data_IF_598736362390
#
_entry.id   IF_598736362390
#
_cell.length_a   1.000
_cell.length_b   1.000
_cell.length_c   1.000
_cell.angle_alpha   90.00
_cell.angle_beta   90.00
_cell.angle_gamma   90.00
#
_symmetry.space_group_name_H-M   'P 1'
#
loop_
_entity.id
_entity.type
_entity.pdbx_description
1 polymer ?
#
# COMPACT_ATOMS: atom_id res chain seq x y z
N UNK A 1 23.88 -1.52 -22.41
CA UNK A 1 24.39 -2.18 -21.81
C UNK A 1 24.76 -1.68 -20.38
N UNK A 2 23.96 -1.72 -19.38
CA UNK A 2 24.38 -1.56 -18.13
C UNK A 2 24.56 -3.16 -17.42
N UNK A 3 26.42 -2.75 -16.79
CA UNK A 3 26.71 -4.05 -16.87
C UNK A 3 26.30 -4.59 -14.96
N UNK A 4 26.01 -5.48 -14.92
CA UNK A 4 25.04 -6.17 -13.86
C UNK A 4 26.11 -5.80 -12.99
N UNK A 5 26.39 -4.87 -11.50
CA UNK A 5 27.31 -5.48 -10.75
C UNK A 5 27.14 -6.22 -9.43
N UNK A 6 27.72 -7.30 -9.89
CA UNK A 6 28.07 -8.52 -8.86
C UNK A 6 28.44 -7.76 -7.14
N UNK A 7 27.52 -7.83 -6.51
CA UNK A 7 27.74 -7.66 -5.41
C UNK A 7 28.89 -9.09 -4.91
N UNK A 8 29.96 -9.00 -4.88
CA UNK A 8 30.64 -9.80 -3.79
C UNK A 8 30.13 -10.28 -2.65
N UNK A 9 29.62 -11.37 -2.89
CA UNK A 9 28.57 -12.01 -1.68
C UNK A 9 29.54 -13.35 -1.15
N UNK A 10 29.52 -12.86 0.18
CA UNK A 10 31.03 -14.32 1.05
C UNK A 10 30.52 -15.43 0.48
N UNK A 11 30.94 -16.18 0.31
CA UNK A 11 30.74 -17.83 -0.21
C UNK A 11 30.40 -18.37 1.51
N UNK A 12 29.01 -18.49 1.42
CA UNK A 12 28.48 -18.98 2.93
C UNK A 12 27.44 -19.27 3.33
N UNK A 13 26.59 -17.79 2.92
CA UNK A 13 25.51 -17.66 3.52
C UNK A 13 23.95 -17.34 2.88
N UNK A 14 22.70 -18.67 2.60
CA UNK A 14 22.01 -18.26 1.59
C UNK A 14 21.08 -17.16 1.80
N UNK A 15 20.97 -15.81 1.64
CA UNK A 15 19.77 -15.18 1.95
C UNK A 15 18.40 -16.03 2.30
N UNK A 16 18.33 -15.38 3.17
CA UNK A 16 16.79 -16.06 4.20
C UNK A 16 15.94 -16.04 2.89
N UNK A 17 14.98 -17.25 3.02
CA UNK A 17 13.50 -17.50 2.56
C UNK A 17 12.13 -16.26 2.74
N UNK A 18 11.73 -15.87 1.68
CA UNK A 18 11.09 -14.82 1.77
C UNK A 18 9.62 -15.47 1.54
N UNK A 19 9.35 -16.49 1.45
CA UNK A 19 7.98 -18.16 1.04
C UNK A 19 7.47 -17.50 2.88
N UNK A 20 6.25 -17.22 2.21
CA UNK A 20 5.20 -17.33 3.16
C UNK A 20 3.78 -17.83 3.05
N UNK A 21 2.95 -18.17 3.62
CA UNK A 21 1.43 -18.66 4.04
C UNK A 21 0.37 -17.58 3.69
N UNK A 22 -0.55 -17.38 2.70
CA UNK A 22 -1.51 -16.23 2.81
C UNK A 22 -2.76 -17.44 2.46
N UNK A 23 -3.39 -17.38 3.61
CA UNK A 23 -5.13 -18.10 3.40
C UNK A 23 -4.39 -19.84 3.10
N UNK A 24 -2.91 -20.49 3.64
CA UNK A 24 -3.08 -21.56 3.02
C UNK A 24 -2.63 -21.87 2.15
N UNK A 25 -2.38 -20.69 1.26
CA UNK A 25 -1.58 -20.77 -0.32
C UNK A 25 -0.04 -20.34 0.32
N UNK A 26 0.40 -21.64 0.06
CA UNK A 26 2.17 -20.94 -0.58
C UNK A 26 2.18 -19.70 -1.18
N UNK A 27 3.28 -18.99 -0.96
CA UNK A 27 3.75 -18.07 -1.69
C UNK A 27 5.02 -18.19 -1.46
N UNK A 28 5.85 -17.74 -2.82
CA UNK A 28 7.21 -17.92 -3.10
C UNK A 28 7.94 -16.83 -2.40
N UNK A 29 7.29 -15.65 -2.50
CA UNK A 29 7.77 -14.16 -1.44
C UNK A 29 6.62 -13.25 -1.47
N UNK A 30 6.33 -12.12 -0.70
CA UNK A 30 5.15 -11.57 -0.23
C UNK A 30 4.71 -10.50 -1.24
N UNK A 31 5.08 -10.62 -2.69
CA UNK A 31 5.10 -9.27 -3.59
C UNK A 31 4.26 -10.18 -4.46
N UNK A 32 3.03 -8.98 -4.46
CA UNK A 32 1.92 -9.18 -5.45
C UNK A 32 1.47 -8.33 -6.43
N UNK A 33 1.26 -8.11 -7.96
CA UNK A 33 0.63 -7.28 -8.44
C UNK A 33 -0.70 -6.24 -7.83
N UNK A 34 -0.77 -5.57 -7.59
CA UNK A 34 -2.50 -5.18 -7.39
C UNK A 34 -3.26 -5.35 -8.69
N UNK A 35 -4.19 -5.64 -8.26
CA UNK A 35 -5.43 -5.62 -9.35
C UNK A 35 -5.82 -4.08 -9.75
N UNK A 36 -5.51 -3.84 -11.19
CA UNK A 36 -5.54 -2.54 -11.71
C UNK A 36 -4.71 -2.63 -13.20
N UNK A 37 -4.29 -1.32 -14.05
CA UNK A 37 -3.87 -1.71 -15.23
C UNK A 37 -2.35 -2.68 -15.33
N UNK A 38 -1.87 -3.07 -14.39
CA UNK A 38 -0.34 -3.75 -14.71
C UNK A 38 -1.04 -5.03 -14.84
N UNK A 39 -2.08 -5.77 -14.66
CA UNK A 39 -2.18 -6.95 -14.91
C UNK A 39 -3.78 -7.42 -15.72
N UNK A 40 -3.98 -6.92 -17.10
CA UNK A 40 -4.78 -7.03 -17.43
C UNK A 40 -5.22 -8.23 -19.03
N UNK A 41 -4.11 -8.45 -19.13
CA UNK A 41 -4.11 -9.71 -19.70
C UNK A 41 -2.93 -10.43 -19.58
N UNK A 42 -2.73 -11.67 -20.28
CA UNK A 42 -1.81 -13.00 -20.07
C UNK A 42 -0.51 -12.67 -20.59
N UNK A 43 0.10 -11.63 -21.45
CA UNK A 43 0.95 -11.36 -21.30
C UNK A 43 1.97 -10.55 -20.25
N UNK A 44 1.43 -9.64 -19.76
CA UNK A 44 1.44 -8.80 -18.27
C UNK A 44 1.84 -9.74 -17.45
N UNK A 45 0.91 -10.14 -17.08
CA UNK A 45 0.65 -11.39 -16.07
C UNK A 45 1.92 -12.61 -16.20
N UNK A 46 2.16 -13.15 -17.35
CA UNK A 46 3.15 -13.89 -17.32
C UNK A 46 4.67 -13.29 -17.16
N UNK A 47 4.75 -12.28 -17.83
CA UNK A 47 5.97 -11.01 -17.96
C UNK A 47 6.25 -10.72 -16.53
N UNK A 48 5.20 -10.08 -15.73
CA UNK A 48 5.42 -10.79 -14.14
C UNK A 48 6.11 -11.89 -13.33
N UNK A 49 5.07 -12.86 -13.72
CA UNK A 49 5.93 -14.13 -13.24
C UNK A 49 7.28 -14.39 -13.47
N UNK A 50 7.56 -14.25 -14.73
CA UNK A 50 9.13 -14.83 -14.92
C UNK A 50 9.86 -13.53 -15.05
N UNK A 51 9.45 -12.19 -14.03
CA UNK A 51 10.25 -11.56 -13.16
C UNK A 51 10.49 -12.13 -12.25
N UNK A 52 9.84 -12.79 -11.28
CA UNK A 52 10.06 -13.13 -10.07
C UNK A 52 8.80 -12.98 -9.14
N UNK A 53 7.43 -11.98 -9.45
CA UNK A 53 6.48 -11.63 -8.84
C UNK A 53 5.84 -13.09 -8.54
N UNK A 54 5.09 -13.60 -6.82
CA UNK A 54 4.66 -14.30 -6.26
C UNK A 54 3.20 -14.69 -6.56
N UNK A 55 2.59 -13.73 -7.48
CA UNK A 55 1.09 -13.87 -7.27
C UNK A 55 0.73 -12.40 -8.16
N UNK A 56 -0.45 -12.63 -8.29
CA UNK A 56 -1.28 -11.57 -9.07
C UNK A 56 -2.73 -11.60 -8.43
N UNK A 57 -3.19 -10.68 -8.22
CA UNK A 57 -4.79 -9.75 -7.88
C UNK A 57 -5.09 -9.61 -9.24
N UNK A 58 -5.51 -9.72 -10.36
CA UNK A 58 -6.14 -9.88 -11.42
C UNK A 58 -7.05 -8.79 -11.38
N UNK A 59 -6.87 -8.07 -12.69
CA UNK A 59 -7.54 -6.66 -13.00
C UNK A 59 -9.04 -7.38 -12.96
N UNK A 60 -9.91 -6.50 -11.59
CA UNK A 60 -11.56 -6.69 -11.79
C UNK A 60 -12.10 -6.77 -12.92
N UNK A 61 -13.07 -7.89 -12.60
CA UNK A 61 -13.59 -8.16 -13.77
C UNK A 61 -15.40 -9.02 -13.32
N UNK A 62 -16.04 -8.22 -14.35
CA UNK A 62 -17.67 -7.52 -13.75
C UNK A 62 -18.38 -8.31 -15.41
N UNK A 63 -19.60 -8.69 -15.18
CA UNK A 63 -20.47 -8.55 -16.10
C UNK A 63 -20.92 -7.59 -17.11
N UNK A 64 -20.63 -6.06 -16.45
CA UNK A 64 -21.16 -5.20 -17.20
C UNK A 64 -20.03 -4.71 -18.43
N UNK A 65 -20.38 -4.54 -19.73
CA UNK A 65 -19.34 -3.66 -20.62
C UNK A 65 -18.57 -1.99 -20.18
N UNK A 66 -17.71 -2.55 -19.92
CA UNK A 66 -16.92 -1.37 -19.41
C UNK A 66 -16.07 -0.33 -20.84
N UNK A 67 -16.41 0.57 -20.87
CA UNK A 67 -15.97 1.50 -21.41
C UNK A 67 -14.75 2.54 -20.85
N UNK A 68 -13.65 2.78 -21.36
CA UNK A 68 -12.90 3.40 -20.34
C UNK A 68 -12.35 5.09 -20.94
N UNK A 69 -12.56 5.79 -20.68
CA UNK A 69 -12.02 7.25 -20.86
C UNK A 69 -10.56 7.78 -21.06
N UNK A 70 -10.48 8.33 -22.25
CA UNK A 70 -9.06 8.67 -22.32
C UNK A 70 -9.08 10.74 -22.47
N UNK A 71 -7.84 10.77 -21.79
CA UNK A 71 -7.06 10.49 -21.11
C UNK A 71 -7.37 9.68 -20.11
N UNK A 72 -7.15 8.84 -19.12
CA UNK A 72 -7.43 8.34 -17.92
C UNK A 72 -6.66 8.39 -16.80
N UNK A 73 -4.98 8.40 -16.78
CA UNK A 73 -4.25 8.88 -15.73
C UNK A 73 -3.71 10.22 -15.71
N UNK A 74 -3.19 10.83 -14.75
CA UNK A 74 -3.12 11.82 -14.62
C UNK A 74 -1.61 11.78 -13.19
N UNK A 75 -0.67 12.59 -12.90
CA UNK A 75 0.02 12.70 -12.06
C UNK A 75 0.49 13.95 -11.36
N UNK A 76 0.52 14.08 -9.87
CA UNK A 76 1.59 14.85 -9.46
C UNK A 76 2.56 14.52 -8.90
N UNK A 77 3.53 15.08 -10.10
CA UNK A 77 5.46 14.81 -9.34
C UNK A 77 5.88 15.97 -8.92
N UNK A 78 7.30 14.93 -8.38
CA UNK A 78 8.31 15.87 -8.08
C UNK A 78 9.65 15.04 -8.89
N UNK A 79 9.95 16.59 -9.65
CA UNK A 79 10.85 15.69 -10.25
C UNK A 79 10.52 15.02 -11.96
N UNK A 80 11.04 13.97 -12.06
CA UNK A 80 10.83 12.58 -12.73
C UNK A 80 9.53 11.51 -12.00
N UNK A 81 9.54 11.83 -10.73
CA UNK A 81 8.66 10.70 -9.74
C UNK A 81 7.47 11.39 -9.27
N UNK A 82 6.56 10.05 -9.34
CA UNK A 82 4.99 10.27 -9.32
C UNK A 82 5.23 10.53 -7.91
N UNK A 83 4.94 11.62 -6.68
CA UNK A 83 4.55 11.78 -5.44
C UNK A 83 2.45 11.12 -5.81
N UNK A 84 1.72 11.43 -6.40
CA UNK A 84 0.52 11.16 -6.58
C UNK A 84 0.23 10.52 -7.32
N UNK A 85 -0.64 9.43 -8.25
CA UNK A 85 -1.18 9.00 -9.03
C UNK A 85 -3.25 8.94 -9.33
N UNK A 86 -3.16 10.12 -10.25
CA UNK A 86 -5.02 9.92 -10.65
C UNK A 86 -5.21 8.92 -11.30
N UNK A 87 -6.08 8.29 -11.37
CA UNK A 87 -6.67 7.07 -12.25
C UNK A 87 -7.97 7.05 -12.43
N UNK A 88 -8.71 6.78 -13.39
CA UNK A 88 -10.03 7.00 -13.83
C UNK A 88 -10.56 5.62 -14.32
N UNK A 89 -9.66 4.67 -14.48
CA UNK A 89 -9.86 3.47 -15.02
C UNK A 89 -10.75 2.60 -13.96
N UNK A 90 -11.86 2.15 -14.45
CA UNK A 90 -12.90 1.48 -13.73
C UNK A 90 -12.64 -0.46 -13.43
N UNK A 91 -12.96 -0.61 -14.60
CA UNK A 91 -13.10 -2.23 -14.35
C UNK A 91 -12.23 -3.13 -15.63
N UNK A 92 -12.17 -4.21 -15.85
CA UNK A 92 -11.25 -5.07 -17.21
C UNK A 92 -12.55 -4.63 -18.10
N UNK A 93 -11.80 -4.08 -19.49
CA UNK A 93 -12.86 -4.07 -20.83
C UNK A 93 -13.11 -5.23 -21.59
N UNK A 94 -12.22 -6.34 -21.26
CA UNK A 94 -12.94 -7.70 -21.63
C UNK A 94 -13.74 -7.96 -21.64
N UNK A 95 -14.79 -8.62 -22.47
CA UNK A 95 -15.69 -9.82 -22.19
C UNK A 95 -15.44 -11.04 -20.80
N UNK A 96 -16.16 -10.93 -19.57
CA UNK A 96 -15.31 -11.65 -18.30
C UNK A 96 -15.22 -13.49 -18.73
N UNK A 97 -16.03 -14.02 -19.41
CA UNK A 97 -15.22 -14.81 -20.29
C UNK A 97 -13.72 -15.07 -21.08
N UNK A 98 -13.55 -13.98 -21.58
CA UNK A 98 -12.31 -13.84 -21.60
C UNK A 98 -11.18 -13.79 -20.89
N UNK A 99 -11.58 -13.17 -19.83
CA UNK A 99 -10.75 -12.75 -17.97
C UNK A 99 -10.61 -14.23 -18.16
N UNK A 100 -11.50 -14.92 -17.58
CA UNK A 100 -11.90 -16.56 -16.71
C UNK A 100 -10.70 -17.24 -17.58
N UNK A 101 -10.58 -16.95 -19.19
CA UNK A 101 -9.79 -18.08 -20.05
C UNK A 101 -8.17 -17.71 -19.94
N UNK A 102 -8.12 -16.37 -19.40
CA UNK A 102 -6.76 -15.83 -19.35
C UNK A 102 -6.55 -16.20 -18.00
N UNK A 103 -7.35 -16.56 -17.10
CA UNK A 103 -6.99 -17.10 -15.40
C UNK A 103 -6.62 -18.30 -15.76
N UNK A 104 -7.46 -19.30 -16.50
CA UNK A 104 -7.12 -20.52 -16.53
C UNK A 104 -5.75 -20.84 -17.44
N UNK A 105 -5.41 -20.28 -18.32
CA UNK A 105 -4.40 -20.17 -18.71
C UNK A 105 -3.08 -20.01 -17.81
N UNK A 106 -3.31 -18.82 -17.18
CA UNK A 106 -2.37 -18.62 -16.07
C UNK A 106 -1.82 -19.53 -15.43
N UNK A 107 -2.87 -20.45 -14.68
CA UNK A 107 -2.48 -21.56 -13.56
C UNK A 107 -2.04 -22.60 -14.26
N UNK A 108 -2.37 -23.07 -15.65
CA UNK A 108 -1.80 -23.83 -16.51
C UNK A 108 -0.13 -23.55 -16.77
N UNK A 109 0.12 -22.41 -17.00
CA UNK A 109 1.08 -22.20 -17.49
C UNK A 109 2.75 -22.09 -16.30
N UNK A 110 1.41 -21.18 -15.46
CA UNK A 110 2.45 -20.58 -14.03
C UNK A 110 1.58 -21.59 -12.26
N UNK A 111 1.59 -23.30 -12.36
CA UNK A 111 1.33 -23.49 -11.50
C UNK A 111 2.30 -23.30 -10.21
N UNK A 112 2.85 -22.77 -9.79
CA UNK A 112 3.02 -22.01 -8.37
C UNK A 112 2.84 -21.03 -8.28
N UNK A 113 2.73 -20.22 -9.24
CA UNK A 113 2.32 -18.85 -8.87
C UNK A 113 0.57 -18.68 -8.08
N UNK A 114 0.66 -18.10 -7.67
CA UNK A 114 -0.54 -17.47 -6.80
C UNK A 114 -1.44 -16.37 -7.92
N UNK A 115 -2.64 -16.72 -8.56
CA UNK A 115 -3.59 -16.17 -9.18
C UNK A 115 -5.08 -15.97 -8.60
N UNK A 116 -5.41 -14.82 -8.19
CA UNK A 116 -6.49 -14.31 -7.53
C UNK A 116 -7.30 -13.28 -8.36
N UNK A 117 -8.58 -14.36 -8.62
CA UNK A 117 -9.53 -13.72 -9.37
C UNK A 117 -10.33 -12.48 -8.68
N UNK A 118 -9.65 -10.66 -9.04
CA UNK A 118 -10.79 -10.05 -8.29
C UNK A 118 -12.14 -10.28 -9.45
N UNK A 119 -12.94 -9.58 -8.42
CA UNK A 119 -14.27 -9.69 -9.05
C UNK A 119 -15.20 -8.65 -8.40
N UNK A 120 -16.31 -8.09 -9.10
CA UNK A 120 -17.19 -7.22 -8.81
C UNK A 120 -18.54 -7.46 -9.76
N UNK A 121 -19.84 -7.88 -9.03
CA UNK A 121 -21.36 -7.54 -9.38
C UNK A 121 -22.08 -6.70 -8.58
N UNK A 122 -23.03 -6.96 -9.04
CA UNK A 122 -24.05 -5.40 -9.13
C UNK A 122 -25.35 -5.92 -7.94
N UNK A 123 -25.58 -7.72 -8.59
CA UNK A 123 -26.40 -8.32 -7.62
C UNK A 123 -26.31 -9.35 -7.32
N UNK A 124 -26.32 -9.89 -6.39
CA UNK A 124 -25.84 -11.68 -5.58
C UNK A 124 -25.58 -12.29 -6.25
N UNK A 125 -26.25 -12.92 -7.45
CA UNK A 125 -26.52 -13.72 -8.64
C UNK A 125 -24.90 -13.45 -9.54
N UNK A 126 -24.56 -12.39 -9.73
CA UNK A 126 -23.27 -12.26 -10.63
C UNK A 126 -22.13 -12.37 -9.06
N UNK A 127 -22.00 -12.09 -7.98
CA UNK A 127 -21.12 -12.26 -7.40
C UNK A 127 -20.76 -13.79 -7.48
N UNK A 128 -21.68 -14.45 -6.75
CA UNK A 128 -21.82 -15.85 -7.00
C UNK A 128 -21.40 -16.18 -8.35
N UNK A 129 -22.14 -15.88 -9.64
CA UNK A 129 -21.60 -16.60 -10.97
C UNK A 129 -19.76 -16.26 -10.67
N UNK A 130 -19.17 -15.21 -10.80
CA UNK A 130 -18.34 -14.60 -11.00
C UNK A 130 -17.13 -15.61 -10.17
N UNK A 131 -17.91 -15.39 -9.06
CA UNK A 131 -16.82 -16.64 -7.84
C UNK A 131 -16.54 -18.24 -8.04
N UNK A 132 -17.75 -18.59 -8.81
CA UNK A 132 -17.57 -19.97 -9.27
C UNK A 132 -17.07 -20.14 -10.30
N UNK A 133 -16.82 -19.16 -11.48
CA UNK A 133 -15.99 -19.20 -12.58
C UNK A 133 -14.46 -18.63 -12.63
N UNK A 134 -14.18 -18.36 -10.97
CA UNK A 134 -12.93 -17.93 -10.56
C UNK A 134 -12.07 -19.37 -9.92
N UNK A 135 -12.82 -19.93 -9.42
CA UNK A 135 -13.23 -21.45 -8.80
C UNK A 135 -13.22 -22.67 -9.72
N UNK A 136 -13.66 -22.16 -11.07
CA UNK A 136 -13.72 -23.70 -12.14
C UNK A 136 -12.44 -23.33 -13.27
N UNK A 137 -11.86 -21.71 -12.94
CA UNK A 137 -10.68 -21.53 -13.76
C UNK A 137 -9.72 -21.97 -13.03
N UNK A 138 -9.59 -22.28 -12.17
CA UNK A 138 -8.68 -22.79 -10.65
C UNK A 138 -7.74 -21.73 -10.20
N UNK A 139 -8.78 -20.50 -10.04
CA UNK A 139 -7.67 -19.23 -9.58
C UNK A 139 -7.65 -19.60 -7.85
N UNK A 140 -6.55 -19.62 -7.16
CA UNK A 140 -6.10 -19.98 -5.21
C UNK A 140 -7.22 -19.45 -4.49
N UNK A 141 -7.69 -17.87 -4.96
CA UNK A 141 -8.62 -17.38 -3.88
C UNK A 141 -9.11 -16.23 -5.05
N UNK A 142 -10.46 -16.00 -4.46
CA UNK A 142 -11.46 -14.80 -5.02
C UNK A 142 -10.96 -13.39 -4.32
N UNK A 143 -10.90 -12.09 -4.62
CA UNK A 143 -10.81 -10.72 -4.32
C UNK A 143 -12.54 -10.07 -4.88
N UNK A 144 -13.21 -9.66 -3.31
CA UNK A 144 -14.61 -9.08 -3.47
C UNK A 144 -13.87 -7.20 -3.71
N UNK A 145 -14.47 -7.11 -4.89
CA UNK A 145 -13.63 -5.35 -4.75
C UNK A 145 -14.61 -4.21 -4.76
N UNK A 146 -14.87 -4.46 -2.82
CA UNK A 146 -16.29 -3.52 -2.55
C UNK A 146 -15.54 -2.36 -2.39
N UNK A 147 -14.54 -1.53 -3.84
CA UNK A 147 -13.87 -0.46 -2.96
C UNK A 147 -13.75 0.74 -4.23
N UNK A 148 -14.08 -0.02 -5.39
CA UNK A 148 -13.98 1.22 -6.69
C UNK A 148 -14.36 2.32 -6.61
N UNK A 149 -13.96 3.46 -6.54
CA UNK A 149 -14.66 4.97 -6.19
C UNK A 149 -14.73 5.32 -6.74
N UNK A 150 -15.67 5.30 -8.12
CA UNK A 150 -15.50 5.75 -9.77
C UNK A 150 -16.46 5.18 -10.65
N UNK A 151 -17.54 4.24 -10.15
CA UNK A 151 -18.27 3.57 -10.62
C UNK A 151 -19.11 4.17 -11.08
N UNK A 152 -19.82 3.85 -12.67
CA UNK A 152 -21.27 4.33 -13.18
C UNK A 152 -22.24 4.54 -12.79
N UNK A 153 -22.41 2.82 -12.30
CA UNK A 153 -23.67 2.45 -11.57
C UNK A 153 -23.67 2.84 -10.29
N UNK A 154 -25.13 3.13 -9.76
CA UNK A 154 -24.80 3.53 -8.19
C UNK A 154 -25.18 2.01 -7.11
N UNK A 155 -24.95 1.87 -6.27
CA UNK A 155 -25.14 0.58 -5.34
C UNK A 155 -23.59 -0.43 -6.08
N UNK A 156 -22.42 0.33 -6.62
CA UNK A 156 -21.33 -0.86 -6.74
C UNK A 156 -20.34 -0.10 -6.01
N UNK A 157 -19.34 -1.03 -5.98
CA UNK A 157 -17.49 -0.81 -6.02
C UNK A 157 -18.15 0.06 -3.86
N UNK A 158 -17.32 1.16 -4.20
CA UNK A 158 -17.16 1.62 -2.59
C UNK A 158 -18.70 2.30 -1.75
N UNK A 159 -19.83 2.18 -2.68
CA UNK A 159 -20.65 2.72 -1.79
C UNK A 159 -21.41 1.41 -1.29
N UNK A 160 -20.83 -0.06 -1.96
CA UNK A 160 -21.25 -1.64 -1.16
C UNK A 160 -20.22 -0.81 -0.02
N UNK A 161 -18.60 -0.91 -0.07
CA UNK A 161 -17.77 -0.80 0.49
C UNK A 161 -18.04 0.02 2.18
N UNK A 162 -18.53 1.21 2.00
CA UNK A 162 -19.18 1.49 2.79
C UNK A 162 -20.35 1.24 4.18
N UNK A 163 -21.16 0.30 3.52
CA UNK A 163 -22.11 -0.68 4.09
C UNK A 163 -21.78 -1.29 4.77
N UNK A 164 -21.77 -2.04 6.15
CA UNK A 164 -21.16 -3.02 6.92
C UNK A 164 -22.07 -4.04 5.99
N UNK A 165 -23.34 -3.68 6.03
CA UNK A 165 -24.65 -4.92 5.89
C UNK A 165 -24.63 -5.60 4.35
N UNK A 166 -24.31 -4.66 3.42
CA UNK A 166 -23.97 -4.49 2.13
C UNK A 166 -22.60 -5.76 2.01
N UNK A 167 -21.51 -5.34 2.89
CA UNK A 167 -20.14 -5.96 2.66
C UNK A 167 -20.54 -7.47 3.34
N UNK A 168 -21.21 -7.65 4.40
CA UNK A 168 -21.70 -9.20 5.06
C UNK A 168 -22.09 -9.55 3.82
N UNK A 169 -23.19 -9.20 3.51
CA UNK A 169 -24.23 -9.83 2.60
C UNK A 169 -23.40 -10.53 1.53
N UNK A 170 -22.95 -9.76 0.67
CA UNK A 170 -22.24 -10.15 -0.56
C UNK A 170 -21.17 -11.53 0.12
N UNK A 171 -20.52 -10.54 1.03
CA UNK A 171 -19.19 -11.82 1.29
C UNK A 171 -19.71 -13.23 1.64
N UNK A 172 -20.91 -13.42 2.54
CA UNK A 172 -21.93 -14.80 2.87
C UNK A 172 -21.97 -15.43 1.42
N UNK A 173 -22.46 -14.66 0.89
CA UNK A 173 -23.44 -15.41 -0.09
C UNK A 173 -22.26 -16.07 -0.83
N UNK A 174 -20.84 -15.37 -1.44
CA UNK A 174 -19.71 -15.68 -2.20
C UNK A 174 -19.11 -17.22 -1.13
N UNK A 175 -18.95 -16.60 0.20
CA UNK A 175 -18.39 -17.63 0.86
C UNK A 175 -19.16 -18.90 0.99
N UNK A 176 -19.85 -19.28 1.03
CA UNK A 176 -20.76 -20.06 0.63
C UNK A 176 -20.99 -20.57 -0.79
N UNK A 177 -20.99 -19.82 -1.51
CA UNK A 177 -20.31 -21.02 -2.85
C UNK A 177 -19.31 -20.94 -3.74
N UNK A 178 -18.39 -20.70 -2.94
CA UNK A 178 -17.01 -21.66 -3.41
C UNK A 178 -16.34 -21.78 -2.08
N UNK A 179 -15.11 -22.89 -2.59
CA UNK A 179 -14.36 -23.43 -1.37
C UNK A 179 -13.06 -22.86 -1.16
N UNK A 180 -12.87 -22.28 -2.53
CA UNK A 180 -11.18 -21.11 -2.23
C UNK A 180 -11.55 -20.14 -1.55
N UNK A 181 -10.33 -19.48 -1.27
CA UNK A 181 -10.75 -18.12 0.20
C UNK A 181 -11.01 -17.24 -0.62
N UNK A 182 -11.71 -16.78 0.40
CA UNK A 182 -12.68 -15.47 -0.44
C UNK A 182 -12.06 -14.25 0.79
N UNK A 183 -11.29 -12.99 -0.24
CA UNK A 183 -11.11 -11.62 0.33
C UNK A 183 -11.56 -10.43 0.01
N UNK A 184 -12.31 -9.82 0.88
CA UNK A 184 -12.89 -8.67 0.53
C UNK A 184 -12.10 -7.57 0.46
N UNK A 185 -11.87 -6.72 -0.57
CA UNK A 185 -11.06 -5.47 -0.62
C UNK A 185 -11.72 -4.15 0.32
N UNK A 186 -11.09 -3.72 0.97
CA UNK A 186 -11.83 -2.45 1.80
C UNK A 186 -11.43 -0.83 1.00
N UNK A 187 -12.42 -0.52 0.85
CA UNK A 187 -12.26 1.44 0.47
C UNK A 187 -11.62 2.13 1.28
N UNK A 188 -10.93 2.81 1.03
CA UNK A 188 -10.58 4.16 2.17
C UNK A 188 -11.28 5.36 2.25
N UNK A 189 -12.39 5.54 1.33
CA UNK A 189 -12.71 6.69 1.40
C UNK A 189 -14.22 6.03 2.46
N UNK A 190 -14.01 5.90 3.87
CA UNK A 190 -14.49 5.77 5.29
C UNK A 190 -13.67 6.18 6.49
N UNK A 191 -14.41 6.70 7.16
CA UNK A 191 -13.54 7.18 8.51
C UNK A 191 -13.24 6.23 9.28
N UNK A 192 -14.41 5.19 9.39
CA UNK A 192 -14.14 4.07 10.24
C UNK A 192 -14.63 2.72 9.58
N UNK A 193 -12.95 2.32 9.33
CA UNK A 193 -12.71 1.04 8.36
C UNK A 193 -13.08 -0.37 9.18
N UNK A 194 -13.34 -0.39 10.29
CA UNK A 194 -13.36 -1.46 11.20
C UNK A 194 -15.07 -2.02 11.03
N UNK A 195 -15.71 -1.08 10.76
CA UNK A 195 -17.43 -1.40 10.48
C UNK A 195 -17.89 -2.42 9.47
N UNK A 196 -17.44 -2.24 8.18
CA UNK A 196 -17.47 -2.85 7.10
C UNK A 196 -16.17 -4.02 7.13
N UNK A 197 -15.31 -3.67 7.54
CA UNK A 197 -14.84 -5.17 7.95
C UNK A 197 -14.65 -5.96 8.99
N UNK A 198 -15.25 -5.77 9.73
CA UNK A 198 -16.36 -6.54 11.13
C UNK A 198 -17.28 -7.51 10.27
N UNK A 199 -17.86 -6.76 9.32
CA UNK A 199 -18.59 -6.91 8.46
C UNK A 199 -18.32 -8.19 7.68
N UNK A 200 -17.12 -8.11 7.12
CA UNK A 200 -16.45 -9.57 6.21
C UNK A 200 -16.23 -10.53 7.20
N UNK A 201 -15.29 -10.36 8.03
CA UNK A 201 -14.82 -10.93 9.20
C UNK A 201 -16.38 -11.93 9.81
N UNK A 202 -17.06 -11.62 10.19
CA UNK A 202 -18.20 -12.22 10.47
C UNK A 202 -18.85 -13.18 9.43
N UNK A 203 -18.93 -12.46 8.28
CA UNK A 203 -19.22 -13.24 7.04
C UNK A 203 -18.15 -14.80 6.79
N UNK A 204 -16.75 -14.53 7.28
CA UNK A 204 -16.55 -15.87 7.22
C UNK A 204 -15.52 -15.55 6.20
N UNK A 205 -14.90 -14.31 5.63
CA UNK A 205 -13.58 -14.08 5.34
C UNK A 205 -12.38 -14.93 5.93
N UNK A 206 -11.44 -14.94 4.76
CA UNK A 206 -10.41 -15.99 5.00
C UNK A 206 -8.86 -14.54 5.18
N UNK A 207 -9.15 -13.45 4.33
CA UNK A 207 -8.37 -12.44 4.58
C UNK A 207 -9.10 -11.17 4.29
N UNK A 208 -8.55 -9.74 4.30
CA UNK A 208 -8.79 -8.75 3.91
C UNK A 208 -7.84 -8.21 3.46
N UNK A 209 -8.34 -7.57 1.83
CA UNK A 209 -7.30 -6.54 1.19
C UNK A 209 -7.49 -4.92 1.61
N UNK A 210 -6.99 -4.32 1.50
CA UNK A 210 -6.64 -2.92 1.60
C UNK A 210 -5.74 -1.93 1.28
N UNK A 211 -5.92 -0.95 0.90
CA UNK A 211 -6.87 0.03 0.35
C UNK A 211 -6.50 -0.08 -1.31
N UNK A 212 -8.08 0.37 -1.75
CA UNK A 212 -8.38 0.69 -3.04
C UNK A 212 -7.94 1.99 -2.82
N UNK A 213 -8.07 2.91 -4.03
CA UNK A 213 -7.74 4.16 -4.32
C UNK A 213 -8.86 5.25 -3.85
N UNK A 214 -7.89 6.34 -3.01
CA UNK A 214 -8.44 7.30 -2.13
C UNK A 214 -9.28 8.56 -3.45
N UNK A 215 -10.80 8.79 -3.04
CA UNK A 215 -11.23 9.65 -3.91
C UNK A 215 -10.67 11.12 -3.87
N UNK A 216 -10.44 11.50 -5.07
CA UNK A 216 -9.82 13.04 -5.42
C UNK A 216 -9.93 13.79 -6.77
N UNK A 217 -9.55 15.19 -6.64
CA UNK A 217 -9.64 15.34 -7.90
C UNK A 217 -8.20 16.63 -8.30
N UNK A 218 -8.17 16.28 -9.71
CA UNK A 218 -7.41 16.92 -9.80
C UNK A 218 -7.23 18.08 -10.68
N UNK A 219 -6.62 19.68 -11.10
CA UNK A 219 -7.28 20.40 -11.91
C UNK A 219 -5.93 20.95 -12.62
N UNK A 220 -5.53 20.79 -14.11
CA UNK A 220 -4.46 21.91 -14.69
C UNK A 220 -5.11 23.09 -15.03
N UNK A 221 -4.09 23.84 -14.25
CA UNK A 221 -4.43 25.33 -14.23
C UNK A 221 -4.50 25.86 -15.85
N UNK A 222 -3.63 24.94 -16.97
CA UNK A 222 -3.48 25.20 -19.05
C UNK A 222 -4.65 24.64 -19.23
N UNK A 223 -5.47 23.82 -18.57
CA UNK A 223 -6.46 23.32 -19.30
C UNK A 223 -7.31 23.77 -20.19
N UNK A 224 -7.86 23.73 -21.11
CA UNK A 224 -8.99 24.59 -21.69
C UNK A 224 -10.01 24.54 -20.97
N UNK A 225 -11.12 25.71 -20.95
CA UNK A 225 -12.36 25.87 -19.67
C UNK A 225 -13.31 24.90 -20.47
N UNK A 226 -13.46 24.66 -21.63
CA UNK A 226 -14.14 22.77 -22.37
C UNK A 226 -13.95 21.49 -21.82
N UNK A 227 -12.54 21.14 -20.79
CA UNK A 227 -12.36 19.91 -19.97
C UNK A 227 -12.84 19.83 -18.89
N UNK A 228 -14.07 18.68 -18.67
CA UNK A 228 -14.38 18.20 -17.96
C UNK A 228 -13.50 17.48 -17.32
N UNK A 229 -13.94 17.65 -15.86
CA UNK A 229 -13.16 17.41 -14.78
C UNK A 229 -14.32 16.01 -14.05
N UNK A 230 -13.88 14.82 -13.47
CA UNK A 230 -14.50 14.16 -12.59
C UNK A 230 -13.67 13.98 -11.52
N UNK A 231 -14.12 13.51 -9.88
CA UNK A 231 -13.61 12.75 -8.75
C UNK A 231 -13.27 11.39 -8.94
N UNK A 232 -12.06 11.10 -8.85
CA UNK A 232 -11.20 9.69 -9.19
C UNK A 232 -10.47 8.89 -8.45
N UNK A 233 -9.97 8.15 -8.52
CA UNK A 233 -8.98 7.15 -7.62
C UNK A 233 -8.00 8.20 -7.74
N UNK A 234 -7.10 8.30 -6.31
CA UNK A 234 -5.47 8.82 -6.53
C UNK A 234 -4.99 7.72 -5.49
N UNK A 235 -3.83 7.53 -5.87
CA UNK A 235 -2.56 6.59 -5.11
C UNK A 235 -1.57 6.63 -5.89
N UNK A 236 -0.19 5.81 -5.27
CA UNK A 236 0.91 6.39 -5.74
C UNK A 236 1.61 6.72 -4.13
N UNK A 237 2.98 7.25 -3.47
CA UNK A 237 3.52 7.01 -2.50
C UNK A 237 2.66 8.32 -1.26
N UNK A 238 2.28 9.04 -1.92
CA UNK A 238 1.36 9.86 -0.91
C UNK A 238 0.35 9.04 0.05
N UNK A 239 -0.31 8.10 -0.60
CA UNK A 239 -1.42 7.92 0.15
C UNK A 239 -0.74 6.34 1.35
N UNK A 240 0.11 6.33 1.14
CA UNK A 240 0.72 5.07 2.13
C UNK A 240 0.60 5.52 3.71
N UNK A 241 0.74 6.53 4.54
CA UNK A 241 0.41 6.78 5.68
C UNK A 241 -1.04 6.41 6.07
N UNK A 242 -1.94 6.77 5.07
CA UNK A 242 -3.65 6.63 4.98
C UNK A 242 -3.71 4.85 4.89
N UNK A 243 -2.78 4.55 4.41
CA UNK A 243 -3.23 2.79 3.88
C UNK A 243 -2.59 2.32 5.11
N UNK A 244 -1.23 2.13 5.84
CA UNK A 244 -1.03 1.92 7.07
C UNK A 244 -1.86 1.98 8.04
N UNK A 245 -3.13 3.49 7.83
CA UNK A 245 -3.16 3.63 9.35
C UNK A 245 -4.75 2.37 9.16
N UNK A 246 -5.06 2.80 8.11
CA UNK A 246 -6.64 1.78 7.94
C UNK A 246 -5.72 0.13 8.21
N UNK A 247 -4.85 -0.39 7.83
CA UNK A 247 -4.24 -2.11 8.13
C UNK A 247 -4.13 -1.96 9.71
N UNK A 248 -3.59 -0.67 10.13
CA UNK A 248 -3.47 -0.64 11.98
C UNK A 248 -4.64 -0.62 12.53
N UNK A 249 -5.45 0.00 11.97
CA UNK A 249 -7.10 0.19 12.71
C UNK A 249 -7.46 -1.75 12.81
N UNK A 250 -7.23 -1.59 11.35
CA UNK A 250 -8.03 -3.74 11.26
C UNK A 250 -7.16 -4.70 12.29
N UNK A 251 -6.02 -4.10 12.22
CA UNK A 251 -5.28 -5.67 12.98
C UNK A 251 -4.99 -5.24 14.21
N UNK A 252 -5.65 -4.57 14.74
CA UNK A 252 -5.38 -4.15 16.43
C UNK A 252 -6.66 -4.05 16.93
N UNK A 253 -8.05 -4.19 16.33
CA UNK A 253 -9.38 -4.82 16.44
C UNK A 253 -9.15 -6.62 16.94
N UNK A 254 -9.45 -6.14 18.30
CA UNK A 254 -9.59 -7.47 19.08
C UNK A 254 -10.65 -8.38 18.64
N UNK A 255 -12.13 -7.61 17.98
CA UNK A 255 -12.69 -8.72 17.13
C UNK A 255 -12.45 -9.41 16.54
N UNK A 256 -11.39 -8.92 15.52
CA UNK A 256 -10.82 -9.63 14.17
C UNK A 256 -9.70 -10.58 13.98
N UNK A 257 -9.80 -11.23 15.23
CA UNK A 257 -8.58 -12.07 15.84
C UNK A 257 -8.18 -12.97 14.55
N UNK A 258 -6.77 -12.83 14.67
CA UNK A 258 -6.39 -14.28 13.36
C UNK A 258 -6.84 -13.77 11.86
N UNK A 259 -7.26 -12.99 11.39
CA UNK A 259 -7.49 -12.72 9.99
C UNK A 259 -6.21 -12.44 9.59
N UNK A 260 -6.14 -12.28 8.06
CA UNK A 260 -4.94 -12.25 7.25
C UNK A 260 -5.34 -10.65 6.85
N UNK A 261 -4.20 -9.98 6.01
CA UNK A 261 -4.23 -8.84 5.61
C UNK A 261 -3.36 -9.04 4.35
N UNK A 262 -4.00 -8.36 3.07
CA UNK A 262 -2.82 -7.85 2.24
C UNK A 262 -2.80 -6.51 2.32
N UNK A 263 -2.03 -5.81 2.11
CA UNK A 263 -1.56 -4.88 2.64
C UNK A 263 -1.33 -3.78 0.98
N UNK A 264 -2.09 -2.77 0.51
CA UNK A 264 -2.18 -2.05 -0.58
C UNK A 264 -1.85 -0.58 -0.63
N UNK A 265 -1.17 0.24 -1.08
CA UNK A 265 -1.44 1.88 -1.36
C UNK A 265 0.28 2.07 -0.98
N UNK A 266 0.90 2.61 -1.80
CA UNK A 266 2.24 3.81 -2.02
C UNK A 266 3.96 2.68 -1.71
N UNK A 267 3.47 1.47 -2.03
CA UNK A 267 4.65 0.71 -1.59
C UNK A 267 5.50 0.84 -2.78
N UNK A 268 7.00 1.63 -3.30
CA UNK A 268 8.11 1.62 -3.94
C UNK A 268 8.92 1.09 -3.48
N UNK A 269 9.24 0.83 -2.24
CA UNK A 269 10.43 0.30 -1.75
C UNK A 269 10.66 -1.20 -1.15
N UNK A 270 11.75 -2.07 -0.53
CA UNK A 270 11.26 -2.47 0.51
C UNK A 270 11.01 -2.30 1.72
N UNK A 271 11.27 -1.15 1.81
CA UNK A 271 11.21 -0.34 3.22
C UNK A 271 9.49 -0.13 3.84
N UNK A 272 8.94 0.30 2.31
CA UNK A 272 7.72 0.51 2.56
C UNK A 272 6.71 -1.18 3.11
N UNK A 273 7.28 -1.99 2.29
CA UNK A 273 6.40 -3.45 2.05
C UNK A 273 6.76 -3.58 3.59
N UNK A 274 7.84 -3.46 4.19
CA UNK A 274 8.28 -3.78 5.59
C UNK A 274 7.11 -3.04 6.27
N UNK A 275 7.08 -2.04 6.57
CA UNK A 275 6.01 -1.13 7.14
C UNK A 275 4.58 -1.95 7.01
N UNK A 276 4.28 -2.72 6.10
CA UNK A 276 3.09 -3.26 6.01
C UNK A 276 2.80 -4.63 6.97
N UNK A 277 4.39 -5.30 6.42
CA UNK A 277 4.61 -6.55 7.38
C UNK A 277 4.51 -6.33 8.61
N UNK A 278 5.19 -5.67 9.47
CA UNK A 278 4.87 -5.19 10.47
C UNK A 278 3.54 -4.43 11.11
N UNK A 279 2.81 -4.46 10.39
CA UNK A 279 1.46 -4.20 10.31
C UNK A 279 0.56 -5.26 10.46
N UNK A 280 1.09 -6.80 10.38
CA UNK A 280 0.43 -7.72 10.12
C UNK A 280 -0.15 -7.95 8.46
N UNK A 281 0.58 -7.64 7.75
CA UNK A 281 0.29 -7.76 6.25
C UNK A 281 1.06 -9.22 6.13
N UNK A 282 0.25 -10.30 5.91
CA UNK A 282 0.84 -11.48 4.91
C UNK A 282 2.14 -11.08 3.90
N UNK A 283 1.07 -10.35 2.99
CA UNK A 283 1.63 -9.84 1.66
C UNK A 283 1.09 -8.82 1.13
N UNK A 284 1.77 -8.18 0.18
CA UNK A 284 2.20 -6.62 -0.54
C UNK A 284 1.54 -7.10 -1.84
N UNK A 285 0.52 -6.15 -2.09
CA UNK A 285 0.39 -5.72 -3.89
C UNK A 285 0.54 -4.22 -3.92
N UNK A 286 1.45 -4.28 -5.30
CA UNK A 286 2.22 -3.26 -5.72
C UNK A 286 1.16 -2.60 -6.96
N UNK A 287 1.48 -1.91 -7.27
CA UNK A 287 0.92 -0.91 -8.39
C UNK A 287 1.17 -0.09 -9.36
N UNK A 288 1.43 1.43 -8.52
CA UNK A 288 1.64 2.72 -9.13
C UNK A 288 3.25 3.07 -9.04
N UNK A 289 3.99 2.03 -8.43
CA UNK A 289 5.24 1.68 -8.33
C UNK A 289 5.76 0.71 -10.03
N UNK A 290 4.96 -0.01 -10.14
CA UNK A 290 5.39 -0.66 -11.41
C UNK A 290 4.94 0.19 -12.42
N UNK A 291 3.86 0.62 -12.60
CA UNK A 291 3.53 1.82 -13.62
C UNK A 291 4.80 2.88 -14.09
N UNK A 292 5.48 3.30 -12.95
CA UNK A 292 6.75 4.08 -13.10
C UNK A 292 7.61 3.52 -12.93
N UNK A 293 8.05 2.57 -12.69
CA UNK A 293 9.87 1.45 -12.62
C UNK A 293 9.11 0.35 -13.25
N UNK A 294 8.50 -0.39 -13.52
CA UNK A 294 8.07 -1.44 -14.59
C UNK A 294 8.36 -2.56 -13.60
N UNK A 295 7.96 -4.08 -14.07
CA UNK A 295 8.19 -5.24 -13.30
C UNK A 295 9.35 -5.61 -12.65
N UNK A 296 10.31 -5.18 -12.95
CA UNK A 296 11.80 -5.35 -12.59
C UNK A 296 12.04 -4.68 -11.37
N UNK A 297 11.04 -3.82 -10.44
CA UNK A 297 11.18 -3.01 -9.20
C UNK A 297 11.26 -4.62 -8.34
N UNK A 298 10.32 -5.48 -9.11
CA UNK A 298 10.75 -6.83 -7.80
C UNK A 298 12.12 -6.89 -7.54
N UNK A 299 13.15 -7.17 -8.53
CA UNK A 299 14.48 -7.37 -7.82
C UNK A 299 15.00 -6.82 -6.39
N UNK A 300 14.46 -5.33 -6.73
CA UNK A 300 14.83 -4.67 -5.15
C UNK A 300 13.83 -4.66 -3.79
N UNK A 301 12.88 -5.33 -4.47
CA UNK A 301 12.21 -5.33 -3.26
C UNK A 301 12.52 -6.85 -2.31
N UNK A 302 12.33 -7.56 -3.48
CA UNK A 302 13.22 -9.10 -2.67
C UNK A 302 14.57 -9.09 -2.30
N UNK A 303 15.39 -8.07 -2.41
CA UNK A 303 16.61 -8.35 -2.25
C UNK A 303 16.91 -7.39 -1.21
N UNK A 304 16.08 -6.55 -1.17
CA UNK A 304 16.14 -5.30 0.30
C UNK A 304 15.68 -5.89 1.20
N UNK A 305 14.55 -6.98 0.96
CA UNK A 305 13.52 -6.87 1.79
C UNK A 305 14.65 -8.47 3.01
N UNK A 306 15.09 -9.50 1.73
CA UNK A 306 16.51 -10.46 1.93
C UNK A 306 17.12 -10.32 2.98
N UNK A 307 18.07 -8.59 2.64
CA UNK A 307 19.52 -8.15 3.40
C UNK A 307 18.74 -7.91 4.94
N UNK A 308 17.85 -7.00 4.96
CA UNK A 308 17.03 -6.94 6.12
C UNK A 308 17.17 -7.94 7.06
N UNK A 309 16.50 -8.97 6.44
CA UNK A 309 15.92 -10.19 7.43
C UNK A 309 17.36 -11.00 7.87
N UNK A 310 18.70 -10.73 6.73
CA UNK A 310 20.11 -11.32 7.14
C UNK A 310 20.34 -10.22 8.21
N UNK A 311 20.62 -8.90 8.18
CA UNK A 311 21.41 -8.39 9.04
C UNK A 311 20.47 -8.13 10.21
N UNK A 312 19.31 -8.60 10.67
CA UNK A 312 18.47 -8.84 11.78
C UNK A 312 18.79 -10.20 12.44
N UNK A 313 19.28 -11.04 11.69
CA UNK A 313 19.32 -12.57 11.95
C UNK A 313 17.86 -13.33 11.58
N UNK A 314 16.95 -12.53 11.36
CA UNK A 314 15.36 -13.20 11.36
C UNK A 314 15.07 -14.45 10.11
N UNK A 315 15.22 -15.54 10.63
CA UNK A 315 14.93 -16.93 9.73
C UNK A 315 13.61 -17.39 8.65
N UNK A 316 12.90 -16.17 9.18
CA UNK A 316 11.56 -16.38 8.37
C UNK A 316 10.38 -15.06 8.09
N UNK A 317 9.69 -14.57 7.30
CA UNK A 317 9.19 -13.24 7.16
C UNK A 317 7.82 -13.62 8.86
N UNK A 318 7.40 -14.69 9.19
CA UNK A 318 6.46 -14.79 9.77
C UNK A 318 7.60 -14.66 11.81
N UNK A 319 8.58 -14.17 11.78
CA UNK A 319 9.43 -13.51 12.45
C UNK A 319 8.85 -12.14 12.88
N UNK A 320 8.31 -11.44 11.93
CA UNK A 320 8.28 -10.15 11.70
C UNK A 320 7.08 -9.93 11.26
N UNK A 321 6.04 -10.44 11.19
CA UNK A 321 4.88 -10.42 10.77
C UNK A 321 4.06 -9.70 11.99
N UNK A 322 3.63 -8.14 12.07
CA UNK A 322 2.88 -7.79 13.08
C UNK A 322 3.80 -7.56 14.25
N UNK A 323 4.94 -7.85 13.76
CA UNK A 323 5.98 -7.10 15.53
C UNK A 323 6.14 -5.75 16.04
N UNK A 324 5.32 -4.42 15.03
CA UNK A 324 5.42 -3.64 15.22
C UNK A 324 3.69 -2.97 15.76
N UNK A 325 2.70 -3.70 15.90
CA UNK A 325 1.56 -3.45 16.58
C UNK A 325 1.90 -2.80 18.07
N UNK A 326 2.41 -3.81 18.94
CA UNK A 326 1.89 -3.20 20.08
C UNK A 326 2.67 -2.03 20.50
N UNK A 327 3.99 -1.30 19.47
CA UNK A 327 4.11 0.28 19.69
C UNK A 327 3.29 1.26 18.93
N UNK A 328 2.12 0.87 18.62
CA UNK A 328 1.43 2.08 18.47
C UNK A 328 0.18 2.18 19.48
N UNK A 329 0.37 3.10 20.23
CA UNK A 329 -0.19 3.56 21.54
C UNK A 329 -1.65 4.34 21.42
N UNK A 330 -2.75 4.33 22.01
CA UNK A 330 -3.57 5.56 22.26
C UNK A 330 -2.61 6.97 22.34
N UNK A 331 -3.10 8.21 21.81
CA UNK A 331 -2.76 9.23 21.88
C UNK A 331 -2.29 9.70 23.39
N UNK A 332 -3.53 9.70 24.54
CA UNK A 332 -3.30 9.44 25.97
C UNK A 332 -2.12 8.43 26.65
N UNK A 333 -1.48 7.46 25.86
CA UNK A 333 -0.50 6.76 26.33
C UNK A 333 1.11 7.73 26.04
N UNK A 334 0.70 8.57 25.04
CA UNK A 334 2.16 9.23 24.53
C UNK A 334 3.21 9.76 25.53
N UNK A 335 4.24 9.90 25.86
CA UNK A 335 5.16 10.62 26.75
C UNK A 335 4.99 12.08 26.79
N UNK A 336 4.27 12.69 27.38
CA UNK A 336 4.24 14.22 27.81
C UNK A 336 5.03 14.88 28.59
N UNK A 337 5.91 14.01 29.41
CA UNK A 337 6.29 14.97 30.46
C UNK A 337 7.95 15.04 30.52
N UNK A 338 8.77 14.48 28.91
CA UNK A 338 9.59 14.29 28.45
C UNK A 338 9.83 15.10 27.24
N UNK A 339 10.73 15.35 26.81
CA UNK A 339 11.13 16.32 25.26
C UNK A 339 12.31 15.57 24.72
N UNK A 340 12.85 15.71 23.51
CA UNK A 340 13.66 15.68 23.00
C UNK A 340 14.33 17.08 22.21
N UNK A 341 15.50 17.38 22.23
CA UNK A 341 16.36 18.64 21.42
C UNK A 341 16.65 18.44 20.30
N UNK A 342 16.70 18.97 19.53
CA UNK A 342 17.35 18.88 17.99
C UNK A 342 18.89 19.33 18.65
N UNK A 343 19.72 18.21 17.88
CA UNK A 343 21.30 18.46 17.74
C UNK A 343 21.77 18.74 16.61
N UNK A 344 22.85 20.05 16.30
CA UNK A 344 23.18 20.21 15.09
C UNK A 344 24.52 19.86 14.98
N UNK A 345 24.81 19.35 14.20
CA UNK A 345 26.04 18.69 13.48
C UNK A 345 26.55 19.80 12.59
N UNK A 346 27.49 20.22 13.34
CA UNK A 346 28.26 21.48 12.72
C UNK A 346 29.06 21.12 11.42
N UNK A 347 29.27 20.07 11.39
CA UNK A 347 30.85 19.64 10.09
C UNK A 347 29.66 19.13 9.05
N UNK A 348 28.61 18.73 8.96
CA UNK A 348 27.60 18.78 7.60
C UNK A 348 26.85 20.05 7.57
N UNK A 349 26.60 20.74 8.61
CA UNK A 349 25.43 21.93 8.10
C UNK A 349 26.34 23.05 7.31
N UNK A 350 25.53 23.15 5.89
CA UNK A 350 26.58 23.70 5.20
C UNK A 350 25.99 25.27 5.47
N UNK A 351 25.10 26.09 6.42
CA UNK A 351 24.76 27.25 6.75
C UNK A 351 23.43 28.06 5.83
N UNK A 352 22.64 27.12 5.31
CA UNK A 352 21.70 27.73 4.70
C UNK A 352 20.19 28.68 4.89
N UNK A 353 20.51 28.52 6.55
CA UNK A 353 19.46 29.61 7.82
C UNK A 353 17.87 28.85 7.27
N UNK A 354 17.69 27.77 6.70
CA UNK A 354 16.52 27.19 6.59
C UNK A 354 15.79 26.53 7.67
N UNK A 355 16.63 26.27 8.21
CA UNK A 355 15.98 25.40 9.92
C UNK A 355 15.62 26.70 11.04
N UNK A 356 16.61 28.45 10.49
CA UNK A 356 16.10 29.39 11.57
C UNK A 356 14.64 29.85 10.94
N UNK A 357 14.64 30.19 9.69
CA UNK A 357 13.00 30.35 8.76
C UNK A 357 11.94 30.17 9.44
N UNK A 358 12.32 28.38 9.93
CA UNK A 358 11.02 27.51 9.11
C UNK A 358 10.90 27.89 11.27
N UNK A 359 11.37 28.07 11.95
CA UNK A 359 11.23 27.81 13.53
C UNK A 359 10.62 29.40 13.66
N UNK A 360 11.12 30.31 12.82
CA UNK A 360 10.51 31.80 13.38
C UNK A 360 9.18 31.73 12.79
N UNK A 361 8.60 31.33 11.30
CA UNK A 361 7.80 31.37 10.90
C UNK A 361 6.61 30.20 11.36
N UNK A 362 6.94 29.17 11.65
CA UNK A 362 6.40 27.66 11.83
C UNK A 362 6.39 27.25 12.92
N UNK A 363 7.00 27.68 14.01
CA UNK A 363 7.54 27.33 15.47
C UNK A 363 7.54 27.96 16.57
N UNK A 364 8.33 27.97 17.10
CA UNK A 364 8.95 29.02 18.53
C UNK A 364 9.53 29.54 18.66
N UNK A 365 10.40 30.58 17.65
CA UNK A 365 11.53 31.32 17.86
C UNK A 365 12.45 30.89 18.21
N UNK A 366 13.11 29.70 18.18
CA UNK A 366 13.74 29.43 19.21
C UNK A 366 15.32 28.67 18.60
N UNK A 367 15.54 29.38 17.18
CA UNK A 367 16.55 29.27 16.59
C UNK A 367 17.21 30.62 16.30
N UNK A 368 18.55 30.96 16.31
CA UNK A 368 18.99 32.15 16.40
C UNK A 368 20.45 31.51 15.04
N UNK A 369 20.25 32.36 14.18
CA UNK A 369 21.44 31.90 12.92
C UNK A 369 22.37 33.31 13.20
N UNK A 370 23.29 32.67 13.27
CA UNK A 370 24.67 34.04 13.16
C UNK A 370 24.93 33.88 11.65
N UNK A 371 25.21 35.25 11.35
CA UNK A 371 25.14 35.39 9.85
C UNK A 371 26.72 35.53 9.65
N UNK A 372 27.86 35.92 10.46
CA UNK A 372 29.13 35.86 10.27
C UNK A 372 29.77 34.50 10.18
N UNK A 373 29.60 33.43 10.97
CA UNK A 373 29.78 32.29 10.88
C UNK A 373 28.36 31.38 10.17
N UNK A 374 27.87 31.83 9.78
CA UNK A 374 26.89 31.05 8.81
C UNK A 374 26.03 29.87 9.42
N UNK A 375 26.01 29.61 11.07
CA UNK A 375 26.04 29.09 11.49
C UNK A 375 24.31 29.16 12.63
N UNK A 376 23.54 27.62 12.79
CA UNK A 376 22.49 27.86 13.45
C UNK A 376 22.66 27.66 15.13
N UNK A 377 21.94 28.32 16.17
CA UNK A 377 21.99 28.04 17.12
C UNK A 377 20.52 28.13 18.18
N UNK A 378 20.68 27.19 18.86
CA UNK A 378 19.54 26.79 19.60
C UNK A 378 19.77 27.97 20.83
N UNK A 379 18.23 28.23 21.10
CA UNK A 379 17.34 28.53 22.57
C UNK A 379 17.12 27.93 23.19
N UNK A 380 17.27 27.38 24.04
CA UNK A 380 17.45 25.78 24.55
C UNK A 380 15.56 26.51 25.22
N UNK A 381 15.43 27.38 25.95
CA UNK A 381 13.85 27.97 26.91
C UNK A 381 13.14 28.31 26.06
N UNK A 382 13.62 28.10 24.54
CA UNK A 382 12.44 28.49 23.90
C UNK A 382 11.45 27.34 22.83
N UNK A 383 12.75 26.37 23.03
CA UNK A 383 12.54 25.03 21.88
C UNK A 383 11.78 24.33 23.06
N UNK A 384 10.50 23.60 22.23
CA UNK A 384 9.62 22.68 22.81
C UNK A 384 9.89 21.76 21.94
N UNK A 385 10.62 21.30 21.43
CA UNK A 385 11.07 20.03 20.78
C UNK A 385 10.35 19.18 19.16
N UNK A 386 10.03 20.16 18.86
CA UNK A 386 8.98 19.88 17.81
C UNK A 386 9.65 19.31 16.22
N UNK A 387 10.92 19.33 16.48
CA UNK A 387 12.08 19.09 15.24
C UNK A 387 11.63 19.59 13.95
N UNK A 388 10.66 20.32 13.61
CA UNK A 388 10.36 21.47 12.40
C UNK A 388 11.61 21.73 11.30
N UNK A 389 12.69 21.63 12.84
CA UNK A 389 13.79 22.40 11.81
C UNK A 389 14.47 20.92 11.11
N UNK A 390 14.54 19.74 12.09
CA UNK A 390 15.09 18.95 11.20
C UNK A 390 14.54 18.26 9.82
N UNK A 391 13.54 18.53 9.93
CA UNK A 391 12.52 17.91 8.55
C UNK A 391 12.72 18.96 7.44
N UNK A 392 13.21 20.04 7.44
CA UNK A 392 13.36 21.12 6.30
C UNK A 392 14.97 21.56 6.17
N UNK A 393 15.87 20.30 6.80
CA UNK A 393 17.36 20.49 6.69
C UNK A 393 17.89 19.62 5.30
N UNK A 394 18.66 20.42 4.58
CA UNK A 394 18.44 19.76 3.01
C UNK A 394 19.17 18.57 2.88
N UNK A 395 20.30 18.75 4.09
CA UNK A 395 22.06 17.72 4.23
C UNK A 395 21.92 17.16 5.50
N UNK A 396 20.63 16.68 6.29
CA UNK A 396 20.40 15.90 7.32
C UNK A 396 21.11 16.43 8.74
N UNK A 397 22.18 17.62 8.69
CA UNK A 397 22.89 18.09 9.51
C UNK A 397 22.09 18.56 11.05
N UNK A 398 20.44 18.02 11.52
CA UNK A 398 19.87 17.90 12.54
C UNK A 398 19.55 16.73 13.10
N UNK A 399 19.97 16.42 13.90
CA UNK A 399 20.47 15.04 14.93
C UNK A 399 19.01 15.40 16.10
N UNK A 400 19.04 14.40 16.47
CA UNK A 400 18.39 13.92 18.08
C UNK A 400 19.07 14.18 19.11
N UNK A 401 18.96 14.98 20.20
CA UNK A 401 19.75 14.65 21.36
C UNK A 401 18.79 13.50 22.36
N UNK A 402 19.72 13.50 23.55
CA UNK A 402 19.14 12.53 24.34
C UNK A 402 18.02 12.91 25.00
N UNK A 403 16.90 12.03 25.10
CA UNK A 403 15.40 12.64 25.57
C UNK A 403 16.23 13.19 27.27
N UNK A 404 14.88 13.98 27.46
CA UNK A 404 15.33 14.85 29.32
C UNK A 404 13.89 15.07 29.85
N UNK A 405 13.58 15.27 31.15
CA UNK A 405 12.79 15.73 31.03
C UNK A 405 12.31 17.28 31.32
N UNK A 406 10.90 17.77 31.07
CA UNK A 406 10.49 18.84 30.73
C UNK A 406 10.68 19.66 32.21
N UNK A 407 11.51 20.89 31.96
CA UNK A 407 11.39 21.44 33.08
C UNK A 407 10.07 22.02 33.41
N UNK A 408 9.60 22.06 34.23
CA UNK A 408 8.37 22.93 35.27
C UNK A 408 8.01 24.35 34.79
#
# INVERSE_FOLDING_TARGET
>A
MLRSVKCDSNPGTSLPSLAIDFCGIHCENPFFLASSAVCTNYEMVARAFDMGWAGVFYKTICKQDIREVSPRFDAVKQGTSFTGFRNMEQLSENPYEVDFDILRRLKQNYPSKVVVASIMGQVEEEWIELAKMAEAAGCDAVELNFSCPQMRLAGMGSDVGQNPELVTFYTVYVKRAVKIPVIPKMTPNITQINNPAMGAYFAGADAISAINTIKSVTMSTSAEVSEKHTVSGYSGRAVKPIALRHILEMAKNPLMKNIQFSGIGGIETWRDALEFIHLSCRNVQVCTAVMEYGYRIIDDLVLGLQTYMQERGSKSLDDIVGERLDSFVLPSDLDRDTMVFPKIDRERCVGCGRCQISCQDGGHQAIVFDLDTRRPRFVGQKCVGCHLCRLVCPVGAIGLAKRMDKKK
#
